data_IF_997565907208
#
_entry.id   IF_997565907208
#
_cell.length_a   1.000
_cell.length_b   1.000
_cell.length_c   1.000
_cell.angle_alpha   90.00
_cell.angle_beta   90.00
_cell.angle_gamma   90.00
#
_symmetry.space_group_name_H-M   'P 1'
#
loop_
_entity.id
_entity.type
_entity.pdbx_description
1 polymer ?
#
# COMPACT_ATOMS: atom_id res chain seq x y z
N UNK A 1 0.97 -18.26 10.95
CA UNK A 1 1.59 -18.39 9.69
C UNK A 1 2.98 -19.21 10.12
N UNK A 2 3.73 -18.27 11.44
CA UNK A 2 5.05 -18.76 11.73
C UNK A 2 4.99 -20.59 12.53
N UNK A 3 3.55 -20.56 13.53
CA UNK A 3 3.93 -21.63 14.39
C UNK A 3 3.25 -22.78 13.20
N UNK A 4 2.89 -22.86 12.21
CA UNK A 4 2.50 -23.85 11.08
C UNK A 4 3.42 -23.97 10.23
N UNK A 5 4.23 -22.97 9.44
CA UNK A 5 5.71 -22.93 9.45
C UNK A 5 6.64 -24.17 10.04
N UNK A 6 7.08 -23.58 11.50
CA UNK A 6 7.55 -24.78 12.98
C UNK A 6 7.44 -25.36 12.68
N UNK A 7 5.61 -26.06 12.84
CA UNK A 7 5.84 -27.06 13.01
C UNK A 7 5.60 -28.08 12.25
N UNK A 8 5.59 -27.79 10.70
CA UNK A 8 5.70 -28.43 9.18
C UNK A 8 6.82 -28.94 8.99
N UNK A 9 7.78 -27.99 9.28
CA UNK A 9 9.81 -27.86 9.41
C UNK A 9 9.83 -29.11 10.59
N UNK A 10 9.80 -29.01 11.58
CA UNK A 10 9.46 -29.96 12.57
C UNK A 10 8.98 -31.10 12.41
N UNK A 11 7.92 -31.14 11.93
CA UNK A 11 7.43 -32.67 11.75
C UNK A 11 8.19 -33.26 10.41
N UNK A 12 8.85 -32.49 9.18
CA UNK A 12 9.09 -32.86 8.28
C UNK A 12 10.28 -33.42 8.38
N UNK A 13 11.82 -32.50 9.26
CA UNK A 13 12.68 -32.96 9.98
C UNK A 13 12.79 -34.21 10.61
N UNK A 14 11.92 -34.04 10.81
CA UNK A 14 11.97 -35.50 11.92
C UNK A 14 11.42 -36.60 10.55
N UNK A 15 10.74 -36.78 9.78
CA UNK A 15 10.35 -37.56 8.71
C UNK A 15 11.31 -37.67 8.08
N UNK A 16 12.38 -36.92 7.28
CA UNK A 16 13.26 -37.09 6.39
C UNK A 16 14.82 -37.60 7.42
N UNK A 17 14.67 -37.27 8.64
CA UNK A 17 16.01 -38.26 9.83
C UNK A 17 15.34 -39.84 9.78
N UNK A 18 14.15 -40.01 9.76
CA UNK A 18 14.03 -41.35 10.25
C UNK A 18 14.01 -41.94 8.58
N UNK A 19 13.78 -40.98 7.47
CA UNK A 19 13.61 -41.92 5.98
C UNK A 19 15.02 -41.89 5.79
N UNK A 20 15.96 -41.59 6.09
CA UNK A 20 17.73 -41.49 6.12
C UNK A 20 18.25 -42.70 6.89
N UNK A 21 17.57 -43.40 7.48
CA UNK A 21 17.92 -44.74 8.05
C UNK A 21 17.55 -46.03 7.18
N UNK A 22 16.36 -45.83 6.09
CA UNK A 22 15.08 -46.47 4.89
C UNK A 22 15.13 -46.01 4.10
N UNK A 23 16.29 -45.92 3.00
CA UNK A 23 16.38 -44.93 1.79
C UNK A 23 15.21 -44.98 1.06
N UNK A 24 14.58 -46.40 1.12
CA UNK A 24 13.16 -46.57 0.44
C UNK A 24 12.33 -45.71 0.69
N UNK A 25 12.09 -45.03 1.57
CA UNK A 25 11.43 -43.81 1.71
C UNK A 25 11.14 -42.96 1.56
N UNK A 26 12.55 -42.29 1.41
CA UNK A 26 13.00 -41.14 0.63
C UNK A 26 11.89 -40.56 0.37
N UNK A 27 11.35 -40.82 -1.01
CA UNK A 27 10.50 -40.21 -2.15
C UNK A 27 9.01 -40.05 -1.18
N UNK A 28 8.20 -41.08 -0.01
CA UNK A 28 7.31 -40.45 0.80
C UNK A 28 7.70 -39.91 1.60
N UNK A 29 8.98 -39.44 2.23
CA UNK A 29 8.26 -38.37 3.17
C UNK A 29 8.74 -37.24 2.85
N UNK A 30 9.99 -37.10 1.54
CA UNK A 30 9.88 -35.63 0.69
C UNK A 30 8.14 -35.22 0.87
N UNK A 31 7.48 -36.59 0.00
CA UNK A 31 6.13 -36.05 -0.32
C UNK A 31 5.29 -35.24 0.74
N UNK A 32 5.45 -36.04 1.90
CA UNK A 32 4.66 -35.57 3.08
C UNK A 32 5.19 -34.44 3.90
N UNK A 33 6.35 -34.12 4.04
CA UNK A 33 7.15 -32.73 4.04
C UNK A 33 6.29 -31.99 3.21
N UNK A 34 6.50 -31.69 2.01
CA UNK A 34 5.95 -31.25 0.94
C UNK A 34 4.01 -30.94 1.15
N UNK A 35 3.55 -31.33 1.70
CA UNK A 35 1.97 -31.50 1.88
C UNK A 35 1.87 -30.80 3.63
N UNK A 36 3.24 -31.26 3.88
CA UNK A 36 2.66 -30.56 5.73
C UNK A 36 3.15 -29.17 5.42
N UNK A 37 3.70 -28.36 4.50
CA UNK A 37 4.55 -27.38 4.66
C UNK A 37 3.24 -26.48 3.99
N UNK A 38 2.30 -27.09 3.14
CA UNK A 38 1.02 -26.17 2.30
C UNK A 38 0.67 -25.19 3.20
N UNK A 39 -0.40 -25.60 4.45
CA UNK A 39 -0.67 -24.56 5.36
C UNK A 39 -0.31 -23.80 5.24
N UNK A 40 0.99 -23.49 5.73
CA UNK A 40 2.00 -23.03 5.83
C UNK A 40 2.30 -21.21 5.05
N UNK A 41 2.54 -22.61 3.34
CA UNK A 41 2.59 -21.17 2.64
C UNK A 41 0.98 -20.83 2.04
N UNK A 42 0.02 -21.13 2.12
CA UNK A 42 -1.18 -20.80 2.29
C UNK A 42 -1.35 -19.72 2.91
N UNK A 43 -1.30 -20.14 4.18
CA UNK A 43 -1.54 -18.77 5.67
C UNK A 43 -0.60 -17.40 5.27
N UNK A 44 0.67 -18.07 4.44
CA UNK A 44 1.53 -16.57 4.22
C UNK A 44 1.56 -15.63 3.43
N UNK A 45 0.45 -15.99 2.18
CA UNK A 45 -0.10 -15.24 1.07
C UNK A 45 -0.43 -14.24 1.65
N UNK A 46 -1.96 -13.82 2.90
CA UNK A 46 -2.15 -12.77 2.98
C UNK A 46 -1.26 -11.91 3.61
N UNK A 47 -0.11 -11.92 4.44
CA UNK A 47 0.88 -11.82 4.85
C UNK A 47 1.89 -10.56 3.70
N UNK A 48 2.22 -11.63 3.01
CA UNK A 48 3.15 -11.54 2.06
C UNK A 48 2.47 -10.19 1.03
N UNK A 49 0.97 -10.54 0.28
CA UNK A 49 -0.14 -9.57 0.11
C UNK A 49 -0.42 -7.96 0.48
N UNK A 50 -0.36 -8.05 2.31
CA UNK A 50 -0.39 -6.54 2.86
C UNK A 50 1.01 -5.89 2.60
N UNK A 51 2.56 -6.61 2.68
CA UNK A 51 3.64 -6.19 2.48
C UNK A 51 4.12 -5.27 1.32
N UNK A 52 3.22 -5.83 0.40
CA UNK A 52 3.47 -5.83 -1.45
C UNK A 52 2.54 -5.05 -2.05
N UNK A 53 1.06 -5.07 -1.88
CA UNK A 53 -0.11 -4.78 -2.02
C UNK A 53 -0.61 -3.37 -1.19
N UNK A 54 -1.27 -2.47 -2.40
CA UNK A 54 -1.85 -1.46 -1.61
C UNK A 54 -3.17 -1.60 -1.11
N UNK A 55 -4.10 -2.78 -1.75
CA UNK A 55 -5.63 -3.11 -1.42
C UNK A 55 -5.67 -3.47 0.41
N UNK A 56 -4.57 -3.89 0.66
CA UNK A 56 -4.69 -3.85 2.68
C UNK A 56 -5.18 -2.58 2.84
N UNK A 57 -4.56 -1.54 2.57
CA UNK A 57 -4.47 0.26 2.89
C UNK A 57 -5.89 0.76 2.68
N UNK A 58 -5.92 0.22 1.66
CA UNK A 58 -7.51 0.94 1.25
C UNK A 58 -8.80 0.39 1.93
N UNK A 59 -8.63 -1.02 2.59
CA UNK A 59 -9.72 -1.47 2.83
C UNK A 59 -9.56 -1.08 4.65
N UNK A 60 -8.23 -0.31 5.21
CA UNK A 60 -8.13 0.36 6.03
C UNK A 60 -8.37 1.91 5.63
N UNK A 61 -8.91 2.29 4.93
CA UNK A 61 -9.47 3.45 4.81
C UNK A 61 -11.04 3.47 5.18
N UNK A 62 -12.17 4.59 5.21
CA UNK A 62 -13.00 5.09 5.31
C UNK A 62 -13.47 4.22 3.79
N UNK A 63 -14.66 3.69 3.54
CA UNK A 63 -15.58 2.86 2.76
C UNK A 63 -16.86 3.13 2.52
N UNK A 64 -17.10 3.49 1.33
CA UNK A 64 -16.55 4.12 0.46
C UNK A 64 -15.81 5.04 0.63
N UNK A 65 -14.26 5.64 -0.11
CA UNK A 65 -13.40 6.71 -0.15
C UNK A 65 -14.56 8.11 -0.81
N UNK A 66 -14.27 9.20 0.17
CA UNK A 66 -15.10 10.01 -0.01
C UNK A 66 -14.73 10.45 -1.51
N UNK A 67 -16.25 10.85 -2.37
CA UNK A 67 -16.48 11.13 -3.52
C UNK A 67 -15.50 12.08 -4.46
N UNK A 68 -15.41 12.69 -3.34
CA UNK A 68 -14.28 14.42 -3.77
C UNK A 68 -12.79 14.25 -3.13
N UNK A 69 -12.36 13.16 -3.33
CA UNK A 69 -10.89 12.93 -3.06
C UNK A 69 -10.75 12.45 -4.67
N UNK A 70 -9.90 12.92 -5.03
CA UNK A 70 -9.24 12.71 -6.53
C UNK A 70 -8.17 11.63 -5.89
N UNK A 71 -7.33 10.78 -6.98
CA UNK A 71 -6.80 9.49 -6.65
C UNK A 71 -5.74 9.23 -7.79
N UNK A 72 -4.57 9.56 -7.76
CA UNK A 72 -3.79 8.90 -8.47
C UNK A 72 -2.21 8.05 -8.40
N UNK A 73 -1.73 7.34 -9.62
CA UNK A 73 -0.48 7.38 -8.91
C UNK A 73 0.49 7.74 -9.83
N UNK A 74 2.03 7.88 -9.27
CA UNK A 74 3.02 8.49 -9.83
C UNK A 74 3.89 7.25 -10.33
N UNK A 75 4.21 7.48 -11.42
CA UNK A 75 5.24 6.56 -12.24
C UNK A 75 4.85 4.74 -11.89
N UNK A 76 3.85 3.76 -11.32
CA UNK A 76 3.47 2.96 -10.71
C UNK A 76 2.43 2.87 -11.39
N UNK A 77 1.88 1.77 -11.45
CA UNK A 77 0.32 1.17 -12.16
C UNK A 77 0.17 -0.15 -11.35
N UNK A 78 -0.94 -0.25 -10.12
CA UNK A 78 -1.86 -1.29 -9.42
C UNK A 78 -3.06 -1.10 -9.28
N UNK A 79 -3.61 -2.18 -9.97
CA UNK A 79 -5.01 -2.38 -10.69
C UNK A 79 -5.61 -2.24 -9.27
N UNK A 80 -5.30 -2.38 -8.41
CA UNK A 80 -6.28 -2.79 -7.27
C UNK A 80 -6.34 -1.79 -6.93
N UNK A 81 -5.76 0.00 -6.22
CA UNK A 81 -6.17 1.42 -6.39
C UNK A 81 -8.08 1.00 -7.09
N UNK A 82 -7.71 0.93 -7.94
CA UNK A 82 -8.86 1.23 -8.75
C UNK A 82 -10.33 0.51 -8.65
N UNK A 83 -9.44 -1.10 -8.59
CA UNK A 83 -10.72 -1.96 -8.24
C UNK A 83 -11.45 -2.00 -6.85
N UNK A 84 -10.71 -1.67 -5.93
CA UNK A 84 -10.79 -1.36 -4.31
C UNK A 84 -11.78 -0.23 -4.25
N UNK A 85 -11.34 0.99 -4.76
CA UNK A 85 -12.09 2.24 -4.67
C UNK A 85 -13.17 2.75 -5.59
N UNK A 86 -13.63 1.58 -6.76
CA UNK A 86 -14.59 2.31 -7.77
C UNK A 86 -14.35 3.47 -8.47
N UNK A 87 -13.02 3.64 -8.86
CA UNK A 87 -13.12 5.27 -9.19
C UNK A 87 -12.05 5.31 -10.25
N UNK A 88 -11.79 5.84 -11.07
CA UNK A 88 -11.02 6.35 -12.10
C UNK A 88 -9.77 6.84 -11.44
N UNK A 89 -8.66 6.19 -11.75
CA UNK A 89 -7.34 6.57 -11.07
C UNK A 89 -6.65 7.53 -12.24
N UNK A 90 -5.67 9.01 -11.38
CA UNK A 90 -5.04 9.80 -12.17
C UNK A 90 -3.59 8.89 -12.63
N UNK A 91 -3.56 8.71 -13.76
CA UNK A 91 -1.62 8.09 -13.87
C UNK A 91 -0.58 9.36 -14.58
N UNK A 92 -0.07 9.39 -13.61
CA UNK A 92 1.41 10.69 -13.84
C UNK A 92 2.61 9.69 -14.37
N UNK A 93 3.09 10.41 -15.39
CA UNK A 93 4.22 9.21 -15.82
C UNK A 93 4.16 8.44 -15.76
N UNK A 94 2.98 7.53 -16.39
CA UNK A 94 2.66 6.58 -16.81
C UNK A 94 3.73 5.13 -17.18
N UNK A 95 4.45 4.25 -16.68
CA UNK A 95 5.65 3.66 -17.13
C UNK A 95 5.63 2.35 -17.53
N UNK A 96 4.22 1.67 -17.86
CA UNK A 96 3.84 0.70 -18.49
C UNK A 96 2.56 0.69 -19.64
N UNK A 97 1.82 -0.73 -19.53
CA UNK A 97 0.84 -1.50 -21.27
C UNK A 97 -0.05 0.31 -21.06
N UNK A 98 -0.53 1.30 -20.69
CA UNK A 98 -1.49 1.83 -20.86
C UNK A 98 -1.05 2.78 -21.26
N UNK A 99 0.53 2.88 -21.64
CA UNK A 99 1.03 4.17 -22.23
C UNK A 99 0.88 3.95 -24.04
N UNK A 100 0.27 2.84 -24.21
CA UNK A 100 0.10 1.86 -25.51
C UNK A 100 -1.50 2.76 -25.54
N UNK A 101 -2.29 2.65 -24.70
CA UNK A 101 -3.66 3.01 -24.38
C UNK A 101 -3.86 4.89 -24.85
N UNK A 102 -3.12 5.34 -24.52
CA UNK A 102 -2.91 6.94 -24.29
C UNK A 102 -3.46 7.43 -25.92
N UNK A 103 -3.39 6.45 -26.52
CA UNK A 103 -3.24 6.75 -28.26
C UNK A 103 -4.50 7.02 -28.82
N UNK A 104 -5.19 5.93 -27.97
CA UNK A 104 -6.30 5.73 -28.78
C UNK A 104 -7.37 6.36 -28.03
N UNK A 105 -7.28 7.23 -26.99
CA UNK A 105 -8.65 7.99 -26.58
C UNK A 105 -7.97 9.24 -26.25
N UNK A 106 -8.64 10.53 -26.34
CA UNK A 106 -8.49 11.81 -26.25
C UNK A 106 -8.86 12.21 -24.45
N UNK A 107 -8.44 11.14 -23.34
CA UNK A 107 -8.86 11.28 -22.06
C UNK A 107 -7.26 12.04 -20.90
N UNK A 108 -7.30 13.27 -21.84
CA UNK A 108 -5.80 14.22 -21.10
C UNK A 108 -5.76 14.28 -19.62
N UNK A 109 -7.31 14.39 -19.05
CA UNK A 109 -7.28 14.46 -17.71
C UNK A 109 -7.17 13.83 -16.86
N UNK A 110 -6.92 12.19 -17.43
CA UNK A 110 -6.89 11.40 -16.57
C UNK A 110 -4.84 10.65 -16.64
N UNK A 111 -4.36 11.87 -17.78
CA UNK A 111 -2.95 10.85 -18.08
C UNK A 111 -2.31 12.19 -18.09
N UNK A 112 -1.69 12.48 -17.11
CA UNK A 112 -0.68 13.40 -16.46
C UNK A 112 0.92 13.26 -16.64
N UNK A 113 1.77 13.95 -16.48
CA UNK A 113 3.29 14.33 -16.98
C UNK A 113 3.85 15.23 -15.93
N UNK A 114 4.81 14.53 -15.23
CA UNK A 114 5.76 14.94 -14.50
C UNK A 114 5.20 15.70 -13.12
N UNK A 115 6.11 15.96 -12.21
CA UNK A 115 5.64 15.90 -10.23
C UNK A 115 5.16 17.21 -10.94
N UNK A 116 5.17 18.56 -11.38
CA UNK A 116 4.56 19.16 -11.47
C UNK A 116 3.07 19.36 -11.47
N UNK A 117 2.27 18.48 -12.45
CA UNK A 117 1.22 18.12 -12.38
C UNK A 117 0.60 17.15 -11.14
N UNK A 118 1.37 16.40 -10.65
CA UNK A 118 1.08 16.50 -9.08
C UNK A 118 1.06 17.43 -8.57
N UNK A 119 1.83 18.17 -8.18
CA UNK A 119 1.52 18.94 -7.30
C UNK A 119 0.52 20.12 -7.33
N UNK A 120 0.16 20.42 -8.55
CA UNK A 120 -1.22 21.14 -8.74
C UNK A 120 -2.34 20.25 -8.69
N UNK A 121 -2.46 18.87 -8.89
CA UNK A 121 -3.78 18.40 -8.39
C UNK A 121 -3.77 18.31 -7.08
N UNK A 122 -2.93 17.96 -5.85
CA UNK A 122 -2.44 18.21 -4.24
C UNK A 122 -2.55 19.30 -4.22
N UNK A 123 -3.11 21.06 -4.93
CA UNK A 123 -3.15 21.92 -4.77
C UNK A 123 -4.58 22.26 -4.98
N UNK A 124 -5.31 21.45 -5.56
CA UNK A 124 -6.79 21.87 -6.32
C UNK A 124 -7.97 21.02 -5.11
N UNK A 125 -7.79 20.10 -4.51
CA UNK A 125 -8.43 19.34 -3.18
C UNK A 125 -8.13 18.86 -2.43
N UNK A 126 -9.35 17.80 -1.95
CA UNK A 126 -8.30 17.04 -1.26
C UNK A 126 -8.29 15.16 -2.35
N UNK A 127 -6.54 14.85 -2.04
CA UNK A 127 -5.93 14.28 -2.95
C UNK A 127 -5.15 13.45 -2.23
N UNK A 128 -5.17 12.08 -2.81
CA UNK A 128 -4.54 11.15 -2.73
C UNK A 128 -4.03 10.79 -3.62
N UNK A 129 -2.11 10.01 -3.53
CA UNK A 129 -1.20 9.88 -4.32
C UNK A 129 -0.97 8.21 -3.78
N UNK A 130 -1.07 7.15 -4.85
CA UNK A 130 -0.30 6.03 -4.42
C UNK A 130 1.48 6.15 -5.25
N UNK A 131 2.41 6.35 -4.30
CA UNK A 131 3.79 6.26 -5.26
C UNK A 131 4.75 5.48 -4.90
N UNK A 132 6.01 5.18 -5.64
CA UNK A 132 7.14 3.89 -5.52
C UNK A 132 7.97 4.81 -3.88
N UNK A 133 8.61 3.68 -3.10
CA UNK A 133 9.76 4.42 -2.25
C UNK A 133 10.37 5.00 -2.70
N UNK A 134 11.03 5.04 -4.02
CA UNK A 134 12.27 5.64 -4.37
C UNK A 134 12.01 7.45 -4.65
N UNK A 135 10.03 7.59 -4.90
CA UNK A 135 9.88 9.06 -5.30
C UNK A 135 9.88 9.56 -3.43
N UNK A 136 9.56 9.45 -2.77
CA UNK A 136 8.94 9.92 -1.51
C UNK A 136 10.33 11.12 -1.21
N UNK A 137 11.59 10.39 -1.49
CA UNK A 137 12.61 11.79 -0.93
C UNK A 137 12.54 13.20 -1.58
N UNK A 138 12.05 12.91 -2.51
CA UNK A 138 11.68 14.14 -3.69
C UNK A 138 10.00 14.57 -3.43
N UNK A 139 8.89 13.68 -3.26
CA UNK A 139 7.67 14.46 -2.68
C UNK A 139 7.56 14.76 -1.18
N UNK A 140 8.38 14.46 -0.25
CA UNK A 140 8.21 15.04 1.05
C UNK A 140 9.20 16.41 0.93
N UNK A 141 9.85 16.67 0.51
CA UNK A 141 10.20 17.59 -0.03
C UNK A 141 9.28 19.45 -0.63
N UNK A 142 8.19 18.64 -0.86
CA UNK A 142 7.22 19.45 -1.10
C UNK A 142 6.71 20.22 0.00
N UNK A 143 6.17 19.58 1.04
CA UNK A 143 5.57 19.95 2.68
C UNK A 143 4.37 20.31 2.17
N UNK A 144 3.98 19.79 1.13
CA UNK A 144 1.86 19.87 1.26
C UNK A 144 1.60 17.98 1.07
N UNK A 145 2.08 17.61 1.33
CA UNK A 145 1.77 15.33 0.91
C UNK A 145 2.76 14.95 2.32
N UNK A 146 1.51 14.64 3.05
CA UNK A 146 2.08 13.50 3.95
C UNK A 146 1.44 12.03 3.99
N UNK A 147 2.34 11.33 4.71
CA UNK A 147 2.69 9.93 4.72
C UNK A 147 0.87 9.38 5.25
N UNK A 148 -0.12 8.52 4.40
CA UNK A 148 -1.19 7.91 4.64
C UNK A 148 -0.70 6.23 5.29
N UNK A 149 -0.27 5.55 4.52
CA UNK A 149 0.12 4.35 4.76
C UNK A 149 1.21 3.67 3.60
N UNK A 150 1.96 2.95 4.53
CA UNK A 150 3.48 2.42 3.52
C UNK A 150 3.49 0.87 3.74
N UNK A 151 3.54 0.35 2.55
CA UNK A 151 4.45 -0.95 2.57
C UNK A 151 5.84 -0.67 2.07
N UNK A 152 6.37 -2.11 1.72
CA UNK A 152 7.56 -1.95 0.88
C UNK A 152 7.54 -2.03 -0.36
N UNK A 153 6.60 -1.87 -1.17
CA UNK A 153 6.65 -1.20 -2.29
C UNK A 153 6.02 -0.01 -3.45
N UNK A 154 5.08 0.40 -2.02
CA UNK A 154 3.75 1.56 -1.74
C UNK A 154 4.04 2.45 -1.05
N UNK A 155 3.76 3.70 -1.46
CA UNK A 155 3.82 4.99 0.06
C UNK A 155 2.38 5.21 -0.64
N UNK A 156 1.13 5.29 0.04
CA UNK A 156 0.49 6.43 -0.01
C UNK A 156 0.15 7.88 0.54
N UNK A 157 0.66 9.21 -0.17
CA UNK A 157 0.46 9.94 0.61
C UNK A 157 -1.18 11.34 0.10
N UNK A 158 -1.39 11.87 1.36
CA UNK A 158 -2.71 12.63 0.82
C UNK A 158 -2.04 14.33 1.44
N UNK A 159 -2.67 15.10 0.79
CA UNK A 159 -2.57 16.65 1.36
C UNK A 159 -4.02 17.12 3.13
N UNK A 160 -3.16 17.58 3.43
CA UNK A 160 -4.58 17.91 4.92
C UNK A 160 -6.11 18.06 4.85
N UNK A 161 -6.40 18.19 2.84
CA UNK A 161 -7.66 18.01 2.77
C UNK A 161 -8.08 16.92 2.84
N UNK A 162 -7.56 15.86 2.56
CA UNK A 162 -7.56 14.71 2.24
C UNK A 162 -7.82 13.55 3.83
N UNK A 163 -6.47 14.80 4.44
CA UNK A 163 -7.08 14.23 5.70
C UNK A 163 -8.20 14.37 6.46
N UNK A 164 -8.70 15.67 6.69
CA UNK A 164 -9.66 16.03 7.23
C UNK A 164 -10.91 15.29 6.30
N UNK A 165 -10.71 15.41 5.26
CA UNK A 165 -12.35 14.19 5.06
C UNK A 165 -12.15 13.02 5.11
N UNK A 166 -11.27 12.10 5.12
CA UNK A 166 -11.03 10.82 5.29
C UNK A 166 -11.23 10.63 6.94
N UNK A 167 -11.09 11.66 7.75
CA UNK A 167 -11.00 11.62 8.96
C UNK A 167 -9.97 10.62 9.40
N UNK A 168 -8.80 10.79 8.79
CA UNK A 168 -7.10 10.21 9.40
C UNK A 168 -6.30 11.25 9.53
N UNK A 169 -5.24 10.37 10.10
CA UNK A 169 -3.85 11.10 10.73
C UNK A 169 -3.36 10.99 10.00
N UNK A 170 -2.38 11.85 9.50
CA UNK A 170 -0.63 11.66 9.07
C UNK A 170 0.25 10.46 9.68
N UNK A 171 0.74 10.14 9.41
CA UNK A 171 1.90 9.58 10.00
C UNK A 171 3.43 10.97 9.55
N UNK A 172 4.19 10.59 11.17
CA UNK A 172 5.49 11.24 10.37
C UNK A 172 6.24 11.30 9.36
N UNK A 173 6.22 12.13 8.64
CA UNK A 173 7.51 12.21 7.82
C UNK A 173 8.29 10.55 7.70
N UNK A 174 9.31 11.16 9.06
CA UNK A 174 10.70 10.17 9.26
C UNK A 174 10.02 9.11 10.12
N UNK A 175 8.78 8.73 10.36
CA UNK A 175 8.22 7.10 9.96
C UNK A 175 8.64 6.20 8.74
N UNK A 176 8.71 6.74 7.70
CA UNK A 176 9.27 5.84 6.61
C UNK A 176 10.59 5.47 6.82
N UNK A 177 11.05 4.51 7.30
CA UNK A 177 12.33 3.76 7.31
C UNK A 177 12.65 2.96 6.56
N UNK A 178 14.15 2.25 6.63
CA UNK A 178 14.65 0.97 5.46
C UNK A 178 13.97 -0.09 5.95
N UNK A 179 13.33 -1.26 5.13
CA UNK A 179 13.00 -2.05 5.62
C UNK A 179 11.62 -2.99 5.16
N UNK A 180 11.50 -4.32 5.38
CA UNK A 180 9.71 -4.35 5.23
C UNK A 180 9.07 -3.65 6.38
N UNK A 181 8.45 -2.40 5.76
CA UNK A 181 7.59 -1.70 6.20
C UNK A 181 6.22 -1.83 5.86
N UNK A 182 5.13 -1.69 7.19
CA UNK A 182 4.30 -2.02 6.57
C UNK A 182 3.27 -0.43 8.00
N UNK A 183 3.25 0.22 7.64
CA UNK A 183 1.94 1.75 8.21
C UNK A 183 0.84 1.69 8.16
N UNK A 184 0.04 1.59 8.41
CA UNK A 184 -1.69 0.97 8.10
C UNK A 184 -2.00 3.12 8.27
N UNK A 185 -3.45 3.09 7.61
CA UNK A 185 -4.11 4.46 8.15
C UNK A 185 -3.92 4.40 9.21
N UNK A 186 -4.25 5.61 9.73
CA UNK A 186 -4.49 5.91 11.80
C UNK A 186 -5.48 6.73 11.35
N UNK A 187 -6.60 6.30 12.21
CA UNK A 187 -8.32 6.88 12.20
C UNK A 187 -7.84 7.90 12.82
N UNK A 188 -8.32 9.36 12.81
CA UNK A 188 -8.74 10.43 13.79
C UNK A 188 -9.31 9.89 15.49
N UNK A 189 -8.62 10.18 16.39
CA UNK A 189 -9.32 10.06 17.76
C UNK A 189 -10.73 11.07 17.51
N UNK A 190 -10.19 12.18 17.02
CA UNK A 190 -11.44 12.87 17.32
C UNK A 190 -12.05 13.44 15.70
N UNK A 191 -13.41 12.73 15.65
CA UNK A 191 -14.11 12.88 14.27
C UNK A 191 -14.17 14.38 13.98
N UNK A 192 -13.38 14.97 13.43
CA UNK A 192 -13.26 16.53 12.41
C UNK A 192 -14.76 16.77 12.57
N UNK A 193 -15.71 17.60 13.02
CA UNK A 193 -16.56 18.27 11.87
C UNK A 193 -16.26 18.89 10.94
N UNK A 194 -17.23 18.73 9.75
CA UNK A 194 -16.42 19.24 8.47
C UNK A 194 -16.74 20.92 8.68
N UNK A 195 -15.95 21.44 9.15
CA UNK A 195 -15.74 23.16 9.40
C UNK A 195 -15.28 23.86 9.93
N UNK A 196 -14.69 23.23 11.66
CA UNK A 196 -13.08 23.47 12.26
C UNK A 196 -11.92 23.59 11.93
N UNK A 197 -11.86 24.61 11.28
CA UNK A 197 -10.18 24.64 11.16
C UNK A 197 -9.85 24.56 12.62
N UNK A 198 -8.88 23.74 12.21
CA UNK A 198 -7.71 23.77 13.81
C UNK A 198 -6.75 24.97 13.84
N UNK A 199 -6.71 25.99 14.32
CA UNK A 199 -6.23 26.99 14.98
C UNK A 199 -5.01 26.32 15.88
N UNK A 200 -4.27 26.28 15.29
CA UNK A 200 -3.02 25.66 16.18
C UNK A 200 -2.57 26.75 17.46
N UNK A 201 -2.94 26.10 18.96
CA UNK A 201 -3.21 26.77 19.95
C UNK A 201 -1.66 27.31 20.34
N UNK A 202 -0.66 27.26 19.62
CA UNK A 202 0.54 27.34 20.21
C UNK A 202 0.99 28.45 19.21
N UNK A 203 0.19 29.47 18.49
CA UNK A 203 0.99 30.58 17.61
C UNK A 203 0.44 31.93 18.44
N UNK A 204 0.77 31.42 19.77
CA UNK A 204 1.77 32.93 20.16
C UNK A 204 2.63 32.21 21.46
N UNK A 205 3.60 32.76 20.92
CA UNK A 205 4.58 33.87 22.09
C UNK A 205 5.53 33.55 20.76
#
# INVERSE_FOLDING_TARGET
PLHAALWGLGIGSALLIFAAFKRRFMPLATGLVLVALLPAAILSVPAVANHRKIGGFIKAMPNPLPSEIKIAEWSNYDQSLSFYTNRRIILVDEISELAFGKSLEKSSEFFLKGAKSLQKLAGEGPFLVNLRPQAWPRVSKWGILHPVAVNTTNIMVGNDEFFRVAGLVPWPDDSITKGPLLLMPRKSETPGKPGEGNIDPLSTK
#
